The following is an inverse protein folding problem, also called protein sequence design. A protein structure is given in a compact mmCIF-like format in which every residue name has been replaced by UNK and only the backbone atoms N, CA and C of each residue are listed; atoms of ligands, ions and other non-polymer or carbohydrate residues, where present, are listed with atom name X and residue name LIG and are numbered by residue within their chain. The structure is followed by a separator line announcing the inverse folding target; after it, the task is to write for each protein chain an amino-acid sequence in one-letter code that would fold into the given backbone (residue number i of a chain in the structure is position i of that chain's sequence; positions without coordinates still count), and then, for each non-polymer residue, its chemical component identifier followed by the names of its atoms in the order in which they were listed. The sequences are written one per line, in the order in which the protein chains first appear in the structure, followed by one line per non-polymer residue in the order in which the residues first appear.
data_IF_271747029080
#
_entry.id   IF_271747029080
#
_cell.length_a   1.000
_cell.length_b   1.000
_cell.length_c   1.000
_cell.angle_alpha   90.00
_cell.angle_beta   90.00
_cell.angle_gamma   90.00
#
_symmetry.space_group_name_H-M   'P 1'
#
loop_
_entity.id
_entity.type
_entity.pdbx_description
1 polymer ?
#
# COMPACT_ATOMS: atom_id res chain seq x y z
N UNK A 1 -42.43 -26.92 -47.09
CA UNK A 1 -42.43 -28.00 -45.80
C UNK A 1 -40.91 -27.42 -45.67
N UNK A 2 -41.14 -26.99 -44.18
CA UNK A 2 -39.84 -26.59 -42.97
C UNK A 2 -39.37 -27.85 -42.80
N UNK A 3 -38.53 -28.69 -43.12
CA UNK A 3 -37.92 -29.65 -42.71
C UNK A 3 -37.56 -29.21 -41.08
N UNK A 4 -38.37 -30.54 -40.19
CA UNK A 4 -38.01 -30.20 -38.82
C UNK A 4 -36.17 -30.54 -38.33
N UNK A 5 -35.86 -29.55 -37.81
CA UNK A 5 -34.54 -29.94 -36.80
C UNK A 5 -33.58 -30.90 -36.65
N UNK A 6 -32.75 -31.16 -37.50
CA UNK A 6 -31.94 -32.74 -36.62
C UNK A 6 -31.41 -32.40 -35.41
N UNK A 7 -31.02 -33.98 -35.13
CA UNK A 7 -30.68 -33.93 -34.02
C UNK A 7 -29.20 -33.01 -33.90
N UNK A 8 -28.45 -32.84 -35.05
CA UNK A 8 -26.79 -32.09 -35.26
C UNK A 8 -26.93 -31.17 -34.85
N UNK A 9 -28.17 -30.14 -35.35
CA UNK A 9 -28.56 -29.16 -35.48
C UNK A 9 -28.90 -28.28 -34.15
N UNK A 10 -29.49 -28.94 -33.33
CA UNK A 10 -29.79 -28.85 -31.37
C UNK A 10 -28.27 -28.97 -31.27
N UNK A 11 -27.70 -29.97 -31.45
CA UNK A 11 -26.26 -30.35 -30.34
C UNK A 11 -25.31 -28.92 -31.17
N UNK A 12 -25.44 -28.73 -32.24
CA UNK A 12 -24.56 -27.32 -32.67
C UNK A 12 -24.81 -25.81 -31.92
N UNK A 13 -26.10 -26.08 -31.98
CA UNK A 13 -27.14 -24.58 -31.09
C UNK A 13 -26.79 -24.93 -29.67
N UNK A 14 -26.79 -25.50 -29.27
CA UNK A 14 -26.47 -26.42 -27.32
C UNK A 14 -24.89 -25.71 -27.19
N UNK A 15 -23.66 -26.20 -28.51
CA UNK A 15 -22.21 -25.51 -28.41
C UNK A 15 -21.72 -24.34 -28.16
N UNK A 16 -23.09 -24.02 -29.03
CA UNK A 16 -22.69 -22.15 -29.76
C UNK A 16 -23.76 -21.35 -28.63
N UNK A 17 -24.43 -22.37 -27.33
CA UNK A 17 -24.76 -21.32 -26.27
C UNK A 17 -23.64 -21.20 -25.24
N UNK A 18 -23.21 -22.17 -25.35
CA UNK A 18 -22.08 -23.06 -24.06
C UNK A 18 -20.86 -21.91 -24.39
N UNK A 19 -20.48 -22.00 -25.68
CA UNK A 19 -19.48 -20.76 -26.42
C UNK A 19 -19.53 -19.58 -25.97
N UNK A 20 -20.82 -18.98 -26.18
CA UNK A 20 -21.27 -17.76 -26.08
C UNK A 20 -21.76 -17.08 -24.33
N UNK A 21 -22.06 -18.06 -23.47
CA UNK A 21 -21.75 -17.75 -22.22
C UNK A 21 -20.14 -17.99 -21.70
N UNK A 22 -19.49 -19.19 -21.63
CA UNK A 22 -18.28 -18.69 -21.32
C UNK A 22 -17.27 -17.54 -22.06
N UNK A 23 -17.98 -17.18 -23.03
CA UNK A 23 -17.28 -15.92 -23.47
C UNK A 23 -17.81 -14.45 -22.53
N UNK A 24 -19.09 -14.75 -21.89
CA UNK A 24 -19.62 -13.37 -21.22
C UNK A 24 -19.15 -14.05 -19.86
N UNK A 25 -19.15 -14.71 -19.60
CA UNK A 25 -18.29 -14.79 -18.25
C UNK A 25 -16.66 -14.64 -17.96
N UNK A 26 -15.73 -14.65 -19.25
CA UNK A 26 -14.94 -13.77 -19.42
C UNK A 26 -15.03 -12.46 -19.52
N UNK A 27 -15.51 -11.58 -20.10
CA UNK A 27 -15.38 -10.62 -20.74
C UNK A 27 -16.21 -10.02 -19.29
N UNK A 28 -16.82 -10.51 -18.30
CA UNK A 28 -17.33 -10.23 -16.99
C UNK A 28 -16.25 -10.07 -16.00
N UNK A 29 -15.45 -11.41 -15.80
CA UNK A 29 -14.17 -11.40 -15.21
C UNK A 29 -12.82 -10.20 -15.95
N UNK A 30 -12.81 -10.21 -16.77
CA UNK A 30 -12.04 -8.78 -17.46
C UNK A 30 -12.74 -7.85 -17.33
N UNK A 31 -13.38 -7.43 -16.76
CA UNK A 31 -14.56 -6.18 -16.78
C UNK A 31 -14.07 -6.01 -15.16
N UNK A 32 -13.99 -6.68 -14.04
CA UNK A 32 -13.54 -6.66 -12.75
C UNK A 32 -12.60 -6.41 -12.61
N UNK A 33 -11.72 -7.08 -13.05
CA UNK A 33 -10.17 -7.09 -13.20
C UNK A 33 -9.49 -5.32 -13.58
N UNK A 34 -10.08 -4.97 -14.72
CA UNK A 34 -10.02 -3.68 -14.73
C UNK A 34 -10.33 -3.07 -14.13
N UNK A 35 -11.63 -3.13 -13.33
CA UNK A 35 -12.05 -1.69 -12.34
C UNK A 35 -11.15 -2.20 -10.88
N UNK A 36 -10.56 -3.12 -10.37
CA UNK A 36 -9.69 -3.33 -9.40
C UNK A 36 -8.59 -2.93 -9.51
N UNK A 37 -8.44 -2.57 -11.26
CA UNK A 37 -6.94 -2.20 -11.29
C UNK A 37 -6.64 -0.98 -11.37
N UNK A 38 -7.91 -0.38 -11.86
CA UNK A 38 -8.26 0.79 -11.58
C UNK A 38 -8.55 1.80 -10.28
N UNK A 39 -8.97 0.85 -9.68
CA UNK A 39 -8.91 1.72 -8.22
C UNK A 39 -7.98 1.85 -7.65
N UNK A 40 -6.95 0.36 -7.54
CA UNK A 40 -5.62 0.62 -7.20
C UNK A 40 -4.87 1.76 -7.88
N UNK A 41 -4.85 1.87 -9.01
CA UNK A 41 -4.18 2.85 -9.56
C UNK A 41 -4.60 4.17 -8.86
N UNK A 42 -5.94 4.70 -8.50
CA UNK A 42 -6.41 5.80 -8.05
C UNK A 42 -5.82 6.06 -6.55
N UNK A 43 -6.11 5.06 -5.66
CA UNK A 43 -5.70 5.12 -4.39
C UNK A 43 -4.08 5.71 -4.56
N UNK A 44 -3.09 4.51 -5.50
CA UNK A 44 -1.94 5.14 -5.60
C UNK A 44 -1.40 6.54 -6.21
N UNK A 45 -1.97 7.45 -7.00
CA UNK A 45 -2.27 8.32 -6.95
C UNK A 45 -3.12 9.55 -6.38
N UNK A 46 -3.63 8.84 -5.56
CA UNK A 46 -4.33 9.74 -4.36
C UNK A 46 -2.86 9.73 -3.55
N UNK A 47 -2.12 9.13 -3.11
CA UNK A 47 -1.04 9.03 -1.98
C UNK A 47 0.34 9.50 -2.70
N UNK A 48 0.23 9.75 -3.66
CA UNK A 48 1.69 10.36 -4.43
C UNK A 48 1.30 11.65 -4.68
N UNK A 49 -0.45 12.35 -4.41
CA UNK A 49 -0.38 13.33 -4.34
C UNK A 49 -0.56 14.26 -2.58
N UNK A 50 -1.26 13.24 -1.76
CA UNK A 50 -1.14 14.00 -0.45
C UNK A 50 -0.65 12.73 0.41
N UNK A 51 0.55 12.23 0.63
CA UNK A 51 0.66 11.16 1.49
C UNK A 51 0.10 11.07 3.08
N UNK A 52 0.17 12.32 3.63
CA UNK A 52 -0.40 12.65 4.95
C UNK A 52 -1.50 12.95 4.60
N UNK A 53 -2.43 13.24 3.58
CA UNK A 53 -3.67 13.88 3.39
C UNK A 53 -4.50 12.47 3.67
N UNK A 54 -3.71 11.27 2.53
CA UNK A 54 -4.40 9.99 2.96
C UNK A 54 -4.04 9.08 4.27
N UNK A 55 -3.10 9.15 4.51
CA UNK A 55 -2.53 9.16 5.75
C UNK A 55 -3.74 9.87 7.26
N UNK A 56 -4.12 10.64 7.12
CA UNK A 56 -5.03 11.52 8.23
C UNK A 56 -6.30 11.35 7.82
N UNK A 57 -6.85 10.38 6.94
CA UNK A 57 -8.15 10.24 6.70
C UNK A 57 -8.22 8.76 6.92
N UNK A 58 -7.25 8.11 7.17
CA UNK A 58 -6.90 6.61 7.41
C UNK A 58 -7.06 6.40 8.57
N UNK A 59 -6.21 7.35 9.30
CA UNK A 59 -5.76 7.03 10.83
C UNK A 59 -6.25 8.37 11.75
N UNK A 60 -7.85 7.72 12.22
CA UNK A 60 -8.31 8.69 12.98
C UNK A 60 -7.78 10.14 14.41
N UNK A 61 -5.99 8.87 15.04
CA UNK A 61 -5.32 9.52 16.02
C UNK A 61 -4.34 10.50 15.14
N UNK A 62 -4.19 10.10 13.70
CA UNK A 62 -2.86 10.75 13.16
C UNK A 62 -1.40 11.08 13.87
N UNK A 63 -1.24 9.77 14.99
CA UNK A 63 -0.02 9.72 15.70
C UNK A 63 1.35 9.94 14.83
N UNK A 64 1.71 11.18 16.20
CA UNK A 64 3.37 11.36 15.81
C UNK A 64 3.97 10.42 16.57
N UNK A 65 4.47 10.17 16.17
CA UNK A 65 5.77 9.47 16.93
C UNK A 65 6.55 10.04 17.49
N UNK A 66 6.45 10.00 18.91
CA UNK A 66 7.06 10.56 19.91
C UNK A 66 8.73 10.18 20.45
N UNK A 67 9.58 11.02 20.68
CA UNK A 67 11.17 11.21 20.40
C UNK A 67 11.76 9.70 21.69
N UNK A 68 10.81 9.72 22.56
CA UNK A 68 10.99 8.42 23.77
C UNK A 68 10.59 7.26 23.17
N UNK A 69 10.37 6.65 22.02
CA UNK A 69 9.57 5.93 21.60
C UNK A 69 8.46 5.04 22.48
N UNK A 70 7.89 5.71 23.57
CA UNK A 70 6.68 5.65 24.10
C UNK A 70 5.13 5.27 23.17
N UNK A 71 5.25 5.34 21.97
CA UNK A 71 3.77 5.15 20.66
C UNK A 71 4.57 4.42 19.45
N UNK A 72 5.51 3.90 19.47
CA UNK A 72 6.65 3.47 18.34
C UNK A 72 5.47 2.14 18.01
N UNK A 73 4.65 1.56 18.46
CA UNK A 73 3.94 0.32 18.17
C UNK A 73 2.25 0.85 17.66
N UNK A 74 2.00 2.19 18.00
CA UNK A 74 0.84 2.41 17.34
C UNK A 74 1.27 3.34 16.47
N UNK A 75 1.99 3.94 16.47
CA UNK A 75 2.94 4.47 14.97
C UNK A 75 2.89 3.87 13.77
N UNK A 76 3.94 2.63 14.22
CA UNK A 76 4.25 1.79 13.06
C UNK A 76 2.51 0.98 12.91
N UNK A 77 2.10 0.66 13.34
CA UNK A 77 0.60 0.27 12.94
C UNK A 77 -0.50 0.76 11.84
N UNK A 78 -0.06 2.23 12.24
CA UNK A 78 -1.37 3.65 11.44
C UNK A 78 -0.37 3.59 10.26
N UNK A 79 1.32 3.34 10.38
CA UNK A 79 1.92 3.59 8.77
C UNK A 79 1.06 2.19 8.34
N UNK A 80 1.75 1.15 8.43
CA UNK A 80 1.01 -0.15 8.10
C UNK A 80 0.08 -0.26 7.61
N UNK A 81 -1.41 0.23 8.12
CA UNK A 81 -2.48 0.86 7.78
C UNK A 81 -2.75 1.46 6.60
N UNK A 82 -1.91 2.89 6.45
CA UNK A 82 -2.15 3.45 5.20
C UNK A 82 -1.15 2.71 3.77
N UNK A 83 -0.07 1.67 4.57
CA UNK A 83 0.48 1.62 3.44
C UNK A 83 -0.10 -0.07 3.01
N UNK A 84 -0.81 -0.83 3.95
CA UNK A 84 -1.80 -1.70 3.17
C UNK A 84 -2.85 -1.30 2.90
N UNK A 85 -3.68 0.00 2.85
CA UNK A 85 -4.57 0.47 1.67
C UNK A 85 -4.17 0.78 0.40
N UNK A 86 -3.09 1.52 0.58
CA UNK A 86 -2.43 1.66 -0.50
C UNK A 86 -1.70 1.52 -1.67
N UNK A 87 -1.15 -0.20 -1.31
CA UNK A 87 -0.75 -1.02 -2.06
C UNK A 87 -1.24 -2.62 -2.15
N UNK A 88 -2.69 -2.19 -1.47
CA UNK A 88 -4.23 -3.47 -1.64
C UNK A 88 -2.96 -4.64 -1.22
N UNK A 89 -2.17 -4.70 0.07
CA UNK A 89 -1.02 -5.50 0.64
C UNK A 89 -1.19 -6.03 1.96
N UNK A 90 -0.73 -7.13 2.69
CA UNK A 90 -1.39 -7.53 3.84
C UNK A 90 0.59 -7.54 4.68
N UNK A 91 0.89 -6.94 3.87
CA UNK A 91 2.39 -7.24 4.71
C UNK A 91 2.63 -5.74 5.28
N UNK A 92 3.66 -6.11 6.48
CA UNK A 92 4.34 -5.43 7.38
C UNK A 92 5.54 -4.92 6.81
N UNK A 93 4.79 -3.34 6.05
CA UNK A 93 5.84 -2.42 5.88
C UNK A 93 6.83 -2.18 6.81
N UNK A 94 6.57 -1.84 7.95
CA UNK A 94 7.37 -1.78 8.88
C UNK A 94 8.08 -3.05 9.24
N UNK A 95 8.03 -4.02 9.00
CA UNK A 95 8.82 -4.98 9.73
C UNK A 95 10.27 -5.03 9.08
N UNK A 96 11.20 -5.34 9.99
CA UNK A 96 12.84 -5.21 9.99
C UNK A 96 13.07 -5.57 8.62
N UNK A 97 12.24 -6.51 8.04
CA UNK A 97 12.82 -7.46 7.06
C UNK A 97 12.24 -7.10 5.21
N UNK A 98 10.73 -5.89 5.77
CA UNK A 98 10.70 -5.67 4.46
C UNK A 98 11.05 -4.72 3.36
N UNK A 99 11.45 -5.04 2.04
CA UNK A 99 12.64 -3.90 1.34
C UNK A 99 11.67 -3.01 0.55
N UNK A 100 11.79 -1.34 0.76
CA UNK A 100 11.31 -0.87 0.38
C UNK A 100 11.81 -0.85 -1.51
N UNK A 101 12.97 -1.37 -1.59
CA UNK A 101 13.27 -0.69 -2.93
C UNK A 101 12.89 -1.45 -3.94
N UNK A 102 11.54 -2.26 -3.70
CA UNK A 102 10.96 -3.06 -4.76
C UNK A 102 9.72 -2.19 -5.62
N UNK A 103 9.65 -1.03 -4.72
CA UNK A 103 8.80 -0.24 -4.84
C UNK A 103 9.74 1.14 -6.03
N UNK A 104 8.28 1.58 -6.99
CA UNK A 104 9.13 2.68 -7.85
C UNK A 104 9.55 4.03 -6.78
N UNK A 105 11.05 4.73 -7.12
CA UNK A 105 11.41 6.09 -6.56
C UNK A 105 10.49 6.77 -6.36
N UNK A 106 9.50 7.06 -6.69
CA UNK A 106 8.22 7.88 -6.81
C UNK A 106 7.27 7.66 -4.98
N UNK A 107 7.17 6.20 -5.18
CA UNK A 107 6.37 5.69 -4.13
C UNK A 107 7.23 5.55 -2.82
N UNK A 108 8.57 5.58 -2.50
CA UNK A 108 9.46 5.53 -2.17
C UNK A 108 10.00 6.89 -1.41
N UNK A 109 9.81 7.74 -2.41
CA UNK A 109 10.12 9.28 -1.48
C UNK A 109 8.89 9.39 -0.71
N UNK A 110 7.52 9.04 -1.24
CA UNK A 110 6.17 9.39 -0.89
C UNK A 110 6.32 9.33 0.69
N UNK A 111 6.78 7.78 0.73
CA UNK A 111 7.04 7.15 1.72
C UNK A 111 7.25 7.46 3.45
N UNK A 112 9.15 7.76 2.46
CA UNK A 112 9.64 8.73 2.93
C UNK A 112 9.03 10.34 3.42
N UNK A 113 8.54 10.65 2.72
CA UNK A 113 7.55 11.75 3.13
C UNK A 113 6.68 11.36 4.40
N UNK A 114 5.87 10.74 4.11
CA UNK A 114 5.01 10.19 5.27
C UNK A 114 5.77 10.06 6.53
N UNK A 115 6.78 9.17 6.41
CA UNK A 115 7.61 8.95 7.46
C UNK A 115 7.78 10.56 8.37
N UNK A 116 8.50 11.34 7.83
CA UNK A 116 8.92 12.53 7.66
C UNK A 116 7.59 13.13 8.09
N UNK A 117 7.11 13.44 8.20
CA UNK A 117 5.41 14.25 8.89
C UNK A 117 4.78 13.66 9.86
N UNK A 118 5.18 12.31 10.36
CA UNK A 118 4.45 11.31 11.36
C UNK A 118 5.41 11.09 12.36
N UNK A 119 6.50 12.27 12.31
CA UNK A 119 7.18 12.18 13.91
C UNK A 119 7.18 13.00 14.47
N UNK A 120 7.62 13.39 15.32
CA UNK A 120 7.77 14.71 16.48
C UNK A 120 9.28 15.45 15.36
N UNK A 121 9.03 17.14 15.98
CA UNK A 121 10.14 18.14 15.38
C UNK A 121 11.56 17.24 15.84
N UNK A 122 11.77 16.88 17.24
CA UNK A 122 12.86 16.49 17.11
C UNK A 122 13.35 15.39 16.72
N UNK A 123 12.59 14.33 16.02
CA UNK A 123 13.25 13.16 15.48
C UNK A 123 13.27 13.54 14.32
N UNK A 124 12.63 14.58 13.65
CA UNK A 124 12.44 15.31 12.43
C UNK A 124 14.21 15.54 12.03
N UNK A 125 14.70 16.36 13.22
CA UNK A 125 15.65 17.31 12.95
C UNK A 125 16.74 16.22 12.76
N UNK A 126 17.12 15.09 13.76
CA UNK A 126 17.99 13.73 13.33
C UNK A 126 17.72 13.35 11.97
N UNK A 127 16.78 12.93 11.72
CA UNK A 127 16.16 12.59 10.49
C UNK A 127 17.10 13.05 9.45
N UNK A 128 16.88 14.30 9.38
CA UNK A 128 17.73 15.52 8.44
C UNK A 128 18.88 15.73 8.45
N UNK A 129 19.56 15.41 9.78
CA UNK A 129 20.98 15.92 10.13
C UNK A 129 22.02 14.16 9.94
N UNK A 130 21.00 13.21 10.37
CA UNK A 130 21.98 11.86 9.76
C UNK A 130 21.51 11.39 8.08
N UNK A 131 21.24 12.86 7.30
CA UNK A 131 21.04 12.32 5.94
C UNK A 131 19.84 11.09 5.56
N UNK A 132 18.59 10.79 6.22
CA UNK A 132 18.54 9.30 6.02
C UNK A 132 17.24 10.13 5.19
N UNK A 133 17.74 9.61 3.65
CA UNK A 133 16.58 9.80 2.45
C UNK A 133 15.56 8.72 2.16
N UNK A 134 16.25 7.60 1.94
CA UNK A 134 15.25 6.16 2.08
C UNK A 134 14.29 6.16 2.94
N UNK A 135 13.15 4.92 2.62
CA UNK A 135 12.24 4.75 3.54
C UNK A 135 12.94 4.29 5.03
N UNK A 136 13.67 2.99 4.27
CA UNK A 136 14.62 1.95 5.11
C UNK A 136 15.09 2.62 6.09
N UNK A 137 16.43 3.59 5.22
CA UNK A 137 17.03 4.38 6.47
C UNK A 137 16.41 4.97 7.42
N UNK A 138 15.25 5.95 7.31
CA UNK A 138 14.24 6.62 8.20
C UNK A 138 13.91 5.49 9.18
N UNK A 139 12.98 4.83 9.00
CA UNK A 139 12.77 3.78 9.86
C UNK A 139 13.81 3.09 10.66
N UNK A 140 15.20 2.51 10.18
CA UNK A 140 16.03 2.20 10.73
C UNK A 140 16.68 3.42 12.01
N UNK A 141 16.40 4.36 11.15
CA UNK A 141 17.06 5.11 12.46
C UNK A 141 15.70 5.59 13.73
N UNK A 142 14.92 5.94 13.24
CA UNK A 142 13.85 5.90 14.07
C UNK A 142 13.48 5.03 15.03
N UNK A 143 13.88 4.00 14.83
CA UNK A 143 13.72 2.52 15.69
C UNK A 143 15.27 2.68 16.64
N UNK A 144 16.14 2.89 16.18
CA UNK A 144 17.36 2.75 16.66
C UNK A 144 17.22 3.97 17.71
N UNK A 145 16.65 5.16 17.51
CA UNK A 145 16.46 6.15 18.36
C UNK A 145 15.25 5.67 19.63
N UNK A 146 14.38 5.40 18.91
CA UNK A 146 13.03 5.08 19.93
C UNK A 146 13.57 3.86 21.26
N UNK A 147 14.61 3.42 20.54
CA UNK A 147 14.68 1.80 21.27
C UNK A 147 16.03 2.23 22.68
N UNK A 148 17.01 3.05 22.00
CA UNK A 148 18.13 3.42 22.51
C UNK A 148 17.85 5.20 23.19
N UNK A 149 16.64 5.73 23.12
CA UNK A 149 16.27 6.72 24.31
C UNK A 149 15.99 6.14 25.82
N UNK A 150 15.51 4.96 26.06
CA UNK A 150 15.84 4.39 26.87
C UNK A 150 17.01 4.06 27.51
N UNK A 151 18.13 4.43 26.70
CA UNK A 151 19.69 3.94 27.26
C UNK A 151 20.52 5.22 26.87
N UNK A 152 20.37 5.98 27.23
CA UNK A 152 21.29 7.47 27.06
C UNK A 152 22.07 7.75 25.46
N UNK A 153 22.10 8.73 24.42
CA UNK A 153 22.77 9.84 23.96
C UNK A 153 23.79 9.32 23.43
N UNK A 154 23.49 9.57 22.30
CA UNK A 154 24.58 9.39 20.87
C UNK A 154 23.84 8.93 19.49
N UNK A 155 23.57 9.98 19.00
CA UNK A 155 23.19 9.41 17.74
C UNK A 155 23.84 9.91 16.74
N UNK A 156 24.01 9.51 15.43
CA UNK A 156 25.30 9.89 14.61
C UNK A 156 26.93 9.56 15.56
#
# INVERSE_FOLDING_TARGET
MAGRPTQEDLQALQAQIVEMQNTLAQLQNAAQQSQVVARREWVIRLFLKSPRGLHHEYNPRKTKLAYDGSNLDIWEREINHTLSFVFASHTHFTSGNYSFSNHPLEEQRCISTLFRWTVDNDLLDIVESCGADSPSEILTLLRSICTSSNRNGGYC
#
